data_IF_747917769752
#
_entry.id   IF_747917769752
#
_cell.length_a   1.000
_cell.length_b   1.000
_cell.length_c   1.000
_cell.angle_alpha   90.00
_cell.angle_beta   90.00
_cell.angle_gamma   90.00
#
_symmetry.space_group_name_H-M   'P 1'
#
loop_
_entity.id
_entity.type
_entity.pdbx_description
1 polymer ?
#
# COMPACT_ATOMS: atom_id res chain seq x y z
N UNK A 1 16.77 45.07 7.34
CA UNK A 1 17.02 43.72 7.31
C UNK A 1 17.56 42.63 8.31
N UNK A 2 17.67 42.76 9.61
CA UNK A 2 17.70 42.06 10.70
C UNK A 2 16.71 41.06 11.38
N UNK A 3 15.24 41.73 11.04
CA UNK A 3 14.04 41.62 10.96
C UNK A 3 13.50 40.49 9.96
N UNK A 4 14.39 40.34 9.07
CA UNK A 4 13.54 39.50 7.50
C UNK A 4 14.52 38.08 7.79
N UNK A 5 15.76 38.51 7.97
CA UNK A 5 17.13 37.21 8.09
C UNK A 5 16.11 36.48 9.41
N UNK A 6 15.33 37.27 10.74
CA UNK A 6 14.90 36.28 11.98
C UNK A 6 13.79 35.70 11.28
N UNK A 7 12.78 36.20 10.59
CA UNK A 7 11.26 35.68 9.79
C UNK A 7 11.62 34.69 9.13
N UNK A 8 12.23 34.45 8.22
CA UNK A 8 13.27 33.51 7.44
C UNK A 8 13.29 32.37 8.23
N UNK A 9 14.60 32.44 8.81
CA UNK A 9 15.08 31.80 9.43
C UNK A 9 13.59 30.68 11.07
N UNK A 10 12.43 31.49 11.42
CA UNK A 10 11.32 31.04 11.64
C UNK A 10 10.71 30.41 10.69
N UNK A 11 10.48 30.53 9.38
CA UNK A 11 9.93 29.77 8.61
C UNK A 11 10.91 28.53 8.31
N UNK A 12 12.31 28.68 7.84
CA UNK A 12 12.80 26.91 7.92
C UNK A 12 12.63 26.62 8.90
N UNK A 13 12.80 27.07 9.99
CA UNK A 13 12.60 25.42 10.88
C UNK A 13 11.17 25.63 11.12
N UNK A 14 9.97 25.95 11.19
CA UNK A 14 8.51 25.29 11.15
C UNK A 14 9.13 24.48 9.76
N UNK A 15 8.98 24.61 8.59
CA UNK A 15 9.05 23.97 7.14
C UNK A 15 10.22 22.32 7.90
N UNK A 16 11.00 22.41 8.68
CA UNK A 16 11.80 21.24 9.47
C UNK A 16 11.14 20.32 10.41
N UNK A 17 10.51 21.36 10.90
CA UNK A 17 9.37 20.73 12.16
C UNK A 17 8.62 19.88 11.89
N UNK A 18 7.75 20.74 10.45
CA UNK A 18 6.50 20.08 9.81
C UNK A 18 6.71 18.63 9.18
N UNK A 19 8.23 18.97 8.85
CA UNK A 19 8.59 17.60 7.21
C UNK A 19 9.11 16.44 8.12
N UNK A 20 9.47 16.76 9.97
CA UNK A 20 9.83 15.52 10.58
C UNK A 20 8.63 14.92 11.03
N UNK A 21 7.21 15.54 11.13
CA UNK A 21 5.67 15.23 11.72
C UNK A 21 5.16 13.85 11.05
N UNK A 22 5.76 13.94 9.45
CA UNK A 22 4.57 13.36 8.34
C UNK A 22 5.18 12.10 8.50
N UNK A 23 6.25 11.20 9.51
CA UNK A 23 6.34 10.03 9.61
C UNK A 23 5.21 9.55 10.30
N UNK A 24 4.33 9.62 10.71
CA UNK A 24 3.59 9.60 12.31
C UNK A 24 2.09 9.12 12.07
N UNK A 25 1.61 8.77 10.65
CA UNK A 25 0.59 8.30 10.45
C UNK A 25 0.10 7.15 9.53
N UNK A 26 0.68 6.12 10.35
CA UNK A 26 0.94 4.85 9.76
C UNK A 26 -0.67 4.28 9.96
N UNK A 27 -1.16 3.87 9.23
CA UNK A 27 -2.81 3.55 9.16
C UNK A 27 -2.79 2.27 10.27
N UNK A 28 -3.14 2.48 11.17
CA UNK A 28 -3.12 1.18 12.21
C UNK A 28 -3.03 -0.43 11.70
N UNK A 29 -2.52 -1.59 11.68
CA UNK A 29 -2.70 -2.44 10.46
C UNK A 29 -3.43 -3.17 11.26
N UNK A 30 -4.92 -2.72 11.73
CA UNK A 30 -5.96 -3.52 11.97
C UNK A 30 -6.91 -3.34 11.10
N UNK A 31 -7.24 -4.78 10.22
CA UNK A 31 -7.32 -4.49 8.84
C UNK A 31 -6.74 -4.53 7.22
N UNK A 32 -4.99 -4.81 7.39
CA UNK A 32 -4.17 -4.53 6.84
C UNK A 32 -4.32 -6.07 5.87
N UNK A 33 -4.68 -6.92 6.39
CA UNK A 33 -4.92 -8.59 5.49
C UNK A 33 -5.20 -8.05 4.53
N UNK A 34 -6.40 -7.24 3.85
CA UNK A 34 -6.83 -7.17 2.47
C UNK A 34 -5.96 -6.15 1.78
N UNK A 35 -4.88 -5.22 2.47
CA UNK A 35 -3.93 -4.16 1.37
C UNK A 35 -2.13 -5.63 1.11
N UNK A 36 -2.19 -6.71 2.17
CA UNK A 36 -1.26 -7.40 1.89
C UNK A 36 -1.48 -8.34 0.29
N UNK A 37 -2.74 -8.21 -0.18
CA UNK A 37 -3.28 -9.37 -1.15
C UNK A 37 -3.37 -10.45 -0.92
N UNK A 38 -4.23 -11.63 -1.93
CA UNK A 38 -4.94 -12.97 -1.60
C UNK A 38 -4.01 -13.97 -2.40
N UNK A 39 -3.18 -13.52 -3.01
CA UNK A 39 -2.30 -14.25 -4.60
C UNK A 39 -1.07 -13.40 -4.39
N UNK A 40 0.09 -14.70 -4.90
CA UNK A 40 1.22 -14.27 -4.57
C UNK A 40 1.71 -13.60 -5.65
N UNK A 41 1.35 -13.45 -6.77
CA UNK A 41 1.64 -12.62 -8.37
C UNK A 41 1.11 -11.15 -7.69
N UNK A 42 0.01 -11.07 -7.48
CA UNK A 42 -0.20 -9.82 -7.36
C UNK A 42 0.65 -9.12 -6.24
N UNK A 43 0.94 -9.95 -4.83
CA UNK A 43 2.15 -9.49 -4.02
C UNK A 43 3.19 -9.01 -4.40
N UNK A 44 3.36 -10.04 -5.52
CA UNK A 44 4.73 -10.14 -6.72
C UNK A 44 4.77 -8.46 -7.64
N UNK A 45 3.67 -8.34 -7.59
CA UNK A 45 4.18 -7.06 -8.73
C UNK A 45 3.47 -6.02 -8.01
N UNK A 46 3.50 -5.83 -6.16
CA UNK A 46 3.26 -4.77 -6.18
C UNK A 46 2.12 -4.36 -5.83
N UNK A 47 0.89 -4.86 -5.56
CA UNK A 47 -0.11 -4.80 -5.93
C UNK A 47 -0.52 -4.26 -7.31
N UNK A 48 -0.05 -3.92 -8.06
CA UNK A 48 -0.58 -3.52 -9.77
C UNK A 48 -0.88 -4.70 -10.29
N UNK A 49 -2.03 -5.56 -10.05
CA UNK A 49 -2.64 -7.10 -10.52
C UNK A 49 -3.69 -6.94 -11.12
N UNK A 50 -4.84 -5.56 -10.91
CA UNK A 50 -6.45 -5.61 -10.84
C UNK A 50 -6.66 -6.03 -12.55
N UNK A 51 -6.11 -5.76 -13.52
CA UNK A 51 -5.95 -5.92 -14.79
C UNK A 51 -5.68 -7.02 -15.54
N UNK A 52 -4.66 -7.79 -15.24
CA UNK A 52 -3.86 -8.99 -15.38
C UNK A 52 -4.58 -9.88 -14.56
N UNK A 53 -5.25 -9.83 -13.74
CA UNK A 53 -5.70 -10.71 -12.88
C UNK A 53 -6.34 -11.88 -13.27
N UNK A 54 -6.45 -13.51 -13.11
CA UNK A 54 -7.33 -14.21 -13.98
C UNK A 54 -7.90 -15.56 -12.81
N UNK A 55 -8.38 -16.37 -12.57
CA UNK A 55 -8.93 -17.29 -12.23
C UNK A 55 -9.22 -17.07 -10.52
N UNK A 56 -8.89 -17.79 -9.46
CA UNK A 56 -9.62 -17.85 -7.95
C UNK A 56 -9.54 -16.69 -7.50
N UNK A 57 -8.45 -16.24 -7.67
CA UNK A 57 -7.85 -14.41 -7.47
C UNK A 57 -8.82 -13.45 -7.71
N UNK A 58 -9.12 -13.05 -8.85
CA UNK A 58 -10.36 -12.11 -9.96
C UNK A 58 -11.56 -11.81 -8.69
N UNK A 59 -11.47 -13.07 -7.53
CA UNK A 59 -12.93 -12.42 -6.75
C UNK A 59 -12.37 -11.36 -5.28
N UNK A 60 -11.30 -11.20 -5.39
CA UNK A 60 -10.28 -10.15 -4.76
C UNK A 60 -9.94 -8.72 -5.56
N UNK A 61 -9.19 -9.42 -6.61
CA UNK A 61 -8.33 -7.77 -7.33
C UNK A 61 -9.85 -7.52 -8.37
N UNK A 62 -10.73 -8.27 -9.18
CA UNK A 62 -11.28 -8.02 -10.04
C UNK A 62 -12.36 -8.39 -10.42
N UNK A 63 -13.27 -8.39 -10.01
CA UNK A 63 -14.93 -9.65 -9.90
C UNK A 63 -14.99 -9.51 -11.13
N UNK A 64 -15.38 -8.42 -12.44
CA UNK A 64 -15.42 -8.59 -13.47
C UNK A 64 -14.81 -9.85 -14.18
N UNK A 65 -13.04 -9.99 -13.96
CA UNK A 65 -12.52 -10.89 -14.42
C UNK A 65 -13.31 -12.36 -14.11
N UNK A 66 -13.94 -12.34 -13.26
CA UNK A 66 -14.92 -14.09 -12.93
C UNK A 66 -15.82 -13.87 -14.66
N UNK A 67 -16.04 -13.11 -14.92
CA UNK A 67 -17.18 -13.36 -16.05
C UNK A 67 -15.92 -14.30 -17.27
N UNK A 68 -15.28 -14.32 -17.29
CA UNK A 68 -14.22 -14.77 -18.04
C UNK A 68 -13.70 -16.12 -17.41
N UNK A 69 -13.75 -16.60 -15.95
CA UNK A 69 -13.74 -18.21 -15.66
C UNK A 69 -14.28 -19.28 -16.27
N UNK A 70 -13.53 -20.41 -16.50
CA UNK A 70 -13.81 -21.29 -17.44
C UNK A 70 -13.79 -22.63 -16.19
N UNK A 71 -14.46 -23.05 -15.39
CA UNK A 71 -14.76 -24.03 -14.83
C UNK A 71 -14.29 -23.48 -13.57
N UNK A 72 -13.68 -24.34 -12.52
CA UNK A 72 -13.71 -24.06 -11.28
C UNK A 72 -12.22 -24.25 -10.87
N UNK A 73 -11.54 -23.18 -10.20
CA UNK A 73 -10.59 -22.73 -10.44
C UNK A 73 -10.37 -22.53 -8.54
N UNK A 74 -8.77 -23.02 -7.73
CA UNK A 74 -8.73 -22.92 -6.77
C UNK A 74 -6.83 -22.43 -6.32
N UNK A 75 -6.37 -21.54 -5.49
CA UNK A 75 -5.45 -21.13 -5.33
C UNK A 75 -4.92 -20.72 -3.67
N UNK A 76 -4.28 -21.13 -3.22
CA UNK A 76 -3.32 -20.18 -2.28
C UNK A 76 -1.92 -19.77 -2.33
N UNK A 77 -2.01 -19.13 -0.84
CA UNK A 77 -0.92 -18.08 -0.69
C UNK A 77 -0.25 -18.28 0.79
N UNK A 78 0.96 -18.41 1.09
CA UNK A 78 1.45 -17.94 2.20
C UNK A 78 2.49 -17.04 2.03
N UNK A 79 2.29 -15.85 2.78
CA UNK A 79 3.21 -14.99 2.72
C UNK A 79 3.44 -14.49 4.62
N UNK A 80 4.76 -14.49 4.94
CA UNK A 80 5.23 -14.33 6.05
C UNK A 80 4.81 -12.41 6.41
N UNK A 81 4.44 -12.03 7.41
CA UNK A 81 4.40 -10.77 7.96
C UNK A 81 5.50 -9.93 8.06
N UNK A 82 6.28 -10.49 8.53
CA UNK A 82 7.47 -10.13 8.99
C UNK A 82 8.66 -10.15 7.71
N UNK A 83 8.26 -10.23 6.25
CA UNK A 83 9.06 -9.69 5.14
C UNK A 83 8.23 -9.00 4.54
N UNK A 84 7.51 -8.23 4.67
CA UNK A 84 6.65 -7.12 4.33
C UNK A 84 7.03 -5.90 4.26
N UNK A 85 6.67 -4.96 3.73
CA UNK A 85 7.36 -3.78 3.69
C UNK A 85 6.08 -2.74 4.70
N UNK A 86 5.45 -3.00 5.33
CA UNK A 86 4.46 -2.71 5.86
C UNK A 86 4.63 -2.31 7.56
N UNK A 87 5.66 -1.67 8.08
CA UNK A 87 6.40 -0.82 8.91
C UNK A 87 5.85 0.11 9.33
#
# INVERSE_FOLDING_TARGET
>A
MKKRMLAMGKLTAIFVITAATLWGQGASARGAFPLLGVDARGLAMGGAFTALVQGAPSAYWNPAALAFLKGYDFTGMYAHFGDLPLK
#
